data_IF_106809792675
#
_entry.id   IF_106809792675
#
_cell.length_a   1.000
_cell.length_b   1.000
_cell.length_c   1.000
_cell.angle_alpha   90.00
_cell.angle_beta   90.00
_cell.angle_gamma   90.00
#
_symmetry.space_group_name_H-M   'P 1'
#
loop_
_entity.id
_entity.type
_entity.pdbx_description
1 polymer ?
#
# COMPACT_ATOMS: atom_id res chain seq x y z
N UNK A 1 -13.28 13.03 -8.57
CA UNK A 1 -12.12 12.27 -8.77
C UNK A 1 -11.66 11.28 -9.78
N UNK A 2 -10.41 11.51 -10.98
CA UNK A 2 -10.05 10.05 -11.00
C UNK A 2 -9.63 8.69 -10.17
N UNK A 3 -9.81 7.96 -10.13
CA UNK A 3 -9.99 6.68 -9.69
C UNK A 3 -8.15 6.66 -8.92
N UNK A 4 -7.44 6.81 -9.90
CA UNK A 4 -5.77 7.57 -9.18
C UNK A 4 -5.69 8.44 -8.11
N UNK A 5 -6.56 9.48 -8.47
CA UNK A 5 -6.61 10.48 -7.70
C UNK A 5 -6.94 10.25 -6.49
N UNK A 6 -8.02 9.50 -6.44
CA UNK A 6 -8.60 8.98 -4.78
C UNK A 6 -7.52 8.19 -4.14
N UNK A 7 -6.75 7.18 -4.82
CA UNK A 7 -5.46 5.94 -4.28
C UNK A 7 -4.54 7.25 -3.52
N UNK A 8 -4.05 8.33 -4.46
CA UNK A 8 -3.24 8.86 -4.28
C UNK A 8 -3.25 9.89 -2.92
N UNK A 9 -4.56 10.40 -3.06
CA UNK A 9 -5.06 10.80 -1.59
C UNK A 9 -5.76 9.98 -0.77
N UNK A 10 -5.91 8.82 -0.36
CA UNK A 10 -6.84 8.17 0.45
C UNK A 10 -5.30 7.06 1.19
N UNK A 11 -4.87 6.66 -0.03
CA UNK A 11 -4.52 5.44 0.58
C UNK A 11 -2.29 6.10 0.53
N UNK A 12 -2.06 6.51 -0.23
CA UNK A 12 -0.55 7.15 -0.16
C UNK A 12 -0.09 7.80 1.26
N UNK A 13 -0.67 8.81 1.29
CA UNK A 13 -0.34 9.04 2.69
C UNK A 13 -0.43 8.33 4.07
N UNK A 14 -1.27 7.55 3.97
CA UNK A 14 -1.60 6.60 5.45
C UNK A 14 -0.03 5.72 5.24
N UNK A 15 0.09 4.99 4.10
CA UNK A 15 1.26 4.10 3.47
C UNK A 15 2.49 4.72 3.62
N UNK A 16 2.72 5.65 3.72
CA UNK A 16 3.91 6.71 3.75
C UNK A 16 4.39 6.75 5.29
N UNK A 17 2.90 6.95 6.13
CA UNK A 17 3.33 7.41 7.32
C UNK A 17 3.47 6.12 8.28
N UNK A 18 2.65 4.61 7.37
CA UNK A 18 3.26 3.77 8.06
C UNK A 18 4.78 3.16 7.97
N UNK A 19 5.24 3.40 6.72
CA UNK A 19 7.00 3.24 6.16
C UNK A 19 7.97 4.09 7.28
N UNK A 20 7.42 5.50 7.33
CA UNK A 20 7.69 6.17 7.97
C UNK A 20 8.23 6.17 9.87
N UNK A 21 6.93 5.16 10.67
CA UNK A 21 6.99 5.32 11.31
C UNK A 21 7.70 3.72 11.79
N UNK A 22 7.74 2.87 10.65
CA UNK A 22 8.55 1.86 10.59
C UNK A 22 10.38 1.85 10.44
N UNK A 23 10.33 3.00 9.93
CA UNK A 23 11.89 3.62 9.64
C UNK A 23 12.55 4.28 10.91
N UNK A 24 11.56 5.23 11.86
CA UNK A 24 11.99 5.33 12.92
C UNK A 24 11.77 4.50 13.99
N UNK A 25 11.36 3.22 14.27
CA UNK A 25 10.99 2.49 14.92
C UNK A 25 12.77 1.32 14.59
N UNK A 26 12.90 1.27 13.64
CA UNK A 26 14.58 0.87 13.29
C UNK A 26 15.43 1.85 13.70
N UNK A 27 15.20 3.09 13.55
CA UNK A 27 16.15 4.14 14.01
C UNK A 27 16.19 3.83 15.51
N UNK A 28 15.42 3.48 16.51
CA UNK A 28 15.41 3.13 17.80
C UNK A 28 15.81 2.01 18.18
N UNK A 29 16.14 1.13 17.07
CA UNK A 29 16.92 -0.16 17.52
C UNK A 29 15.90 -1.28 17.75
N UNK A 30 14.08 -0.86 17.62
CA UNK A 30 13.74 -2.33 17.39
C UNK A 30 13.51 -2.20 16.47
N UNK A 31 13.28 -3.77 16.46
CA UNK A 31 13.48 -4.89 15.54
C UNK A 31 12.18 -5.66 15.57
N UNK A 32 11.56 -5.95 14.05
CA UNK A 32 10.52 -6.81 13.61
C UNK A 32 10.69 -7.90 14.22
N UNK A 33 9.24 -8.83 14.72
CA UNK A 33 9.37 -10.33 15.07
C UNK A 33 10.19 -11.15 13.89
N UNK A 34 11.13 -12.21 14.39
CA UNK A 34 11.59 -12.40 13.26
C UNK A 34 10.60 -13.32 12.51
N UNK A 35 9.47 -13.82 12.58
CA UNK A 35 8.18 -14.05 11.64
C UNK A 35 8.37 -12.96 10.62
N UNK A 36 8.52 -11.92 10.87
CA UNK A 36 8.28 -10.98 10.01
C UNK A 36 9.72 -10.21 8.95
N UNK A 37 10.64 -10.73 8.81
CA UNK A 37 12.03 -10.54 9.09
C UNK A 37 12.22 -10.77 7.42
N UNK A 38 11.74 -11.69 6.61
CA UNK A 38 11.79 -12.66 5.79
C UNK A 38 11.76 -11.84 4.57
N UNK A 39 11.42 -10.48 4.61
CA UNK A 39 11.54 -9.46 3.17
C UNK A 39 11.49 -8.36 4.12
N UNK A 40 12.25 -7.00 3.39
CA UNK A 40 12.46 -5.89 3.37
C UNK A 40 10.92 -4.89 3.58
N UNK A 41 10.70 -3.98 4.72
CA UNK A 41 9.20 -3.86 4.31
C UNK A 41 8.76 -3.21 3.59
N UNK A 42 9.63 -2.56 3.08
CA UNK A 42 9.57 -1.74 1.64
C UNK A 42 9.03 -2.25 0.63
N UNK A 43 9.88 -3.33 0.05
CA UNK A 43 9.81 -4.20 -0.48
C UNK A 43 8.14 -5.28 -0.68
N UNK A 44 8.16 -5.43 0.87
CA UNK A 44 6.75 -5.92 1.40
C UNK A 44 5.61 -5.00 1.42
N UNK A 45 5.44 -3.98 1.73
CA UNK A 45 4.77 -2.90 0.98
C UNK A 45 4.39 -2.53 -0.37
N UNK A 46 5.54 -2.44 -1.03
CA UNK A 46 5.67 -2.56 -2.45
C UNK A 46 4.83 -3.82 -3.45
N UNK A 47 4.92 -4.82 -2.67
CA UNK A 47 4.28 -6.18 -3.33
C UNK A 47 3.00 -5.81 -3.20
N UNK A 48 2.66 -5.83 -2.07
CA UNK A 48 0.81 -5.07 -1.35
C UNK A 48 0.23 -4.47 -2.44
N UNK A 49 1.05 -3.27 -2.74
CA UNK A 49 0.51 -2.14 -3.70
C UNK A 49 0.58 -2.48 -4.88
N UNK A 50 1.53 -3.11 -5.41
CA UNK A 50 1.79 -3.85 -6.78
C UNK A 50 0.15 -4.99 -6.67
N UNK A 51 0.25 -5.98 -6.18
CA UNK A 51 -0.94 -6.78 -6.03
C UNK A 51 -2.17 -5.96 -5.77
N UNK A 52 -2.45 -4.98 -4.57
CA UNK A 52 -4.00 -4.20 -4.72
C UNK A 52 -4.48 -3.81 -5.92
N UNK A 53 -3.14 -3.36 -7.05
CA UNK A 53 -3.25 -2.14 -7.85
C UNK A 53 -3.22 -3.56 -8.61
N UNK A 54 -2.66 -4.38 -9.35
CA UNK A 54 -3.42 -5.32 -10.69
C UNK A 54 -4.55 -6.24 -10.01
N UNK A 55 -5.17 -6.67 -9.04
CA UNK A 55 -6.31 -7.07 -8.66
C UNK A 55 -7.20 -6.16 -8.78
N UNK A 56 -6.94 -4.87 -8.21
CA UNK A 56 -8.49 -3.66 -8.09
C UNK A 56 -8.85 -3.44 -9.40
N UNK A 57 -7.49 -2.73 -10.65
CA UNK A 57 -8.07 -2.21 -11.10
C UNK A 57 -8.76 -2.51 -12.62
N UNK A 58 -8.96 -3.78 -12.98
CA UNK A 58 -9.74 -4.46 -13.95
C UNK A 58 -10.81 -3.89 -13.07
N UNK A 59 -11.45 -4.86 -12.13
CA UNK A 59 -12.77 -4.70 -10.88
C UNK A 59 -13.21 -3.10 -11.19
N UNK A 60 -12.53 -2.41 -11.04
CA UNK A 60 -12.63 -0.88 -10.61
C UNK A 60 -13.50 -0.20 -12.02
N UNK A 61 -12.12 -0.75 -13.20
CA UNK A 61 -12.59 0.06 -14.19
C UNK A 61 -14.08 -0.73 -15.18
N UNK A 62 -14.15 -2.02 -14.50
CA UNK A 62 -15.32 -2.36 -15.17
C UNK A 62 -17.16 -1.98 -14.47
N UNK A 63 -16.31 -1.97 -13.17
CA UNK A 63 -17.48 -0.89 -12.06
C UNK A 63 -18.02 0.32 -12.75
N UNK A 64 -17.13 0.97 -12.92
CA UNK A 64 -17.41 2.49 -13.53
C UNK A 64 -17.90 2.29 -15.28
N UNK A 65 -17.56 1.72 -15.72
CA UNK A 65 -17.87 1.63 -17.63
C UNK A 65 -19.31 1.34 -16.88
N UNK A 66 -19.52 0.15 -15.93
CA UNK A 66 -20.87 -0.38 -15.86
C UNK A 66 -21.89 0.41 -15.24
N UNK A 67 -21.34 1.58 -14.65
CA UNK A 67 -21.63 2.57 -13.77
C UNK A 67 -23.26 1.64 -12.78
N UNK A 68 -22.36 0.95 -12.35
CA UNK A 68 -22.61 0.16 -10.96
C UNK A 68 -22.44 1.20 -10.01
N UNK A 69 -21.51 2.09 -9.79
CA UNK A 69 -20.64 2.71 -8.97
C UNK A 69 -20.91 4.49 -9.53
#
# INVERSE_FOLDING_TARGET
MKYFGFLARFVVPPLVGLLLLNWRDHLRGKRMPPAFRNLKPELAAAGHVAVAVAYTTPWDNYLVATRVW
#
